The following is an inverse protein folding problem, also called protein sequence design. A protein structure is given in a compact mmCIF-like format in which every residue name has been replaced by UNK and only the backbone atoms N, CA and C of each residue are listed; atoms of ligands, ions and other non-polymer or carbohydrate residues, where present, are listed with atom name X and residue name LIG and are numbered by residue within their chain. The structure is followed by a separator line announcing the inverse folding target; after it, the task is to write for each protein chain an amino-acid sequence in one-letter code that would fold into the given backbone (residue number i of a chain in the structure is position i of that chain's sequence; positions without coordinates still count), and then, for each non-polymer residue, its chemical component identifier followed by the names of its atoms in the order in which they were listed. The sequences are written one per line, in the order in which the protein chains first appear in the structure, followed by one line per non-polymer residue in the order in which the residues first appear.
data_IF_153300042027
#
_entry.id   IF_153300042027
#
_cell.length_a   1.000
_cell.length_b   1.000
_cell.length_c   1.000
_cell.angle_alpha   90.00
_cell.angle_beta   90.00
_cell.angle_gamma   90.00
#
_symmetry.space_group_name_H-M   'P 1'
#
loop_
_entity.id
_entity.type
_entity.pdbx_description
1 polymer ?
#
# COMPACT_ATOMS: atom_id res chain seq x y z
N UNK A 1 -39.15 99.24 -33.12
CA UNK A 1 -39.17 100.72 -32.78
C UNK A 1 -40.08 101.33 -32.20
N UNK A 2 -40.16 100.52 -30.19
CA UNK A 2 -41.34 101.86 -29.64
C UNK A 2 -40.10 102.05 -28.14
N UNK A 3 -38.84 101.63 -28.52
CA UNK A 3 -37.75 101.95 -27.39
C UNK A 3 -36.98 102.96 -27.04
N UNK A 4 -36.78 104.00 -28.06
CA UNK A 4 -36.03 104.82 -28.29
C UNK A 4 -36.51 106.32 -27.99
N UNK A 5 -37.72 106.73 -27.70
CA UNK A 5 -38.18 107.61 -27.46
C UNK A 5 -38.79 107.84 -25.63
N UNK A 6 -38.65 106.21 -25.01
CA UNK A 6 -38.58 106.30 -23.53
C UNK A 6 -37.26 106.14 -22.96
N UNK A 7 -36.34 107.09 -23.47
CA UNK A 7 -34.46 107.05 -22.62
C UNK A 7 -34.36 108.24 -23.11
N UNK A 8 -35.46 109.31 -23.48
CA UNK A 8 -34.95 110.39 -23.51
C UNK A 8 -35.26 111.07 -22.34
N UNK A 9 -34.03 112.08 -21.93
CA UNK A 9 -33.98 112.53 -20.53
C UNK A 9 -34.66 114.48 -21.35
N UNK A 10 -35.77 114.88 -20.38
CA UNK A 10 -36.11 116.39 -20.61
C UNK A 10 -34.62 117.25 -20.80
N UNK A 11 -34.69 118.31 -21.41
CA UNK A 11 -33.39 118.97 -21.62
C UNK A 11 -32.85 119.22 -20.72
N UNK A 12 -33.75 120.00 -19.34
CA UNK A 12 -33.19 120.34 -18.02
C UNK A 12 -32.61 119.08 -17.28
N UNK A 13 -33.02 118.10 -17.37
CA UNK A 13 -32.52 117.23 -16.83
C UNK A 13 -31.24 116.33 -17.22
N UNK A 14 -31.01 116.51 -18.70
CA UNK A 14 -29.57 116.18 -19.19
C UNK A 14 -28.97 117.04 -18.76
N UNK A 15 -29.29 118.62 -18.62
CA UNK A 15 -27.95 119.19 -18.24
C UNK A 15 -28.15 119.52 -17.01
N UNK A 16 -28.88 119.20 -16.12
CA UNK A 16 -28.34 118.98 -14.79
C UNK A 16 -27.56 117.95 -14.57
N UNK A 17 -28.23 116.88 -15.16
CA UNK A 17 -26.98 115.29 -15.21
C UNK A 17 -25.60 115.48 -15.58
N UNK A 18 -25.25 116.40 -16.77
CA UNK A 18 -24.32 116.21 -17.51
C UNK A 18 -23.69 116.87 -16.44
N UNK A 19 -23.84 118.34 -15.84
CA UNK A 19 -23.02 119.53 -14.94
C UNK A 19 -22.46 118.53 -13.51
N UNK A 20 -23.69 117.46 -13.04
CA UNK A 20 -23.36 116.76 -12.13
C UNK A 20 -21.70 115.70 -12.54
N UNK A 21 -22.11 115.37 -13.50
CA UNK A 21 -21.05 114.11 -14.46
C UNK A 21 -19.39 115.01 -14.99
N UNK A 22 -19.64 116.17 -15.22
CA UNK A 22 -18.52 117.12 -15.65
C UNK A 22 -18.07 117.22 -14.27
N UNK A 23 -18.49 117.79 -12.87
CA UNK A 23 -17.65 117.36 -11.80
C UNK A 23 -17.86 116.31 -11.29
N UNK A 24 -17.96 115.20 -11.45
CA UNK A 24 -17.36 113.72 -11.35
C UNK A 24 -16.34 113.70 -12.00
N UNK A 25 -15.83 113.63 -13.87
CA UNK A 25 -15.16 113.21 -14.40
C UNK A 25 -13.78 114.17 -14.02
N UNK A 26 -13.98 115.44 -13.70
CA UNK A 26 -13.12 116.79 -12.81
C UNK A 26 -12.52 116.36 -11.86
N UNK A 27 -13.11 115.41 -10.58
CA UNK A 27 -12.77 114.88 -9.41
C UNK A 27 -11.69 113.93 -9.23
N UNK A 28 -12.36 113.07 -10.50
CA UNK A 28 -11.61 112.06 -11.33
C UNK A 28 -10.42 112.03 -11.81
N UNK A 29 -10.19 113.03 -12.31
CA UNK A 29 -9.14 113.59 -13.35
C UNK A 29 -8.08 114.12 -11.78
N UNK A 30 -8.85 115.07 -11.03
CA UNK A 30 -7.67 115.03 -10.02
C UNK A 30 -7.22 113.91 -8.87
N UNK A 31 -7.97 112.85 -9.20
CA UNK A 31 -7.32 111.95 -8.13
C UNK A 31 -6.44 110.79 -8.82
N UNK A 32 -6.72 111.10 -10.19
CA UNK A 32 -5.78 110.59 -10.90
C UNK A 32 -4.28 111.09 -10.81
N UNK A 33 -4.24 112.77 -11.00
CA UNK A 33 -2.78 113.22 -10.66
C UNK A 33 -2.50 113.06 -8.58
N UNK A 34 -3.51 113.28 -7.85
CA UNK A 34 -2.93 113.04 -6.40
C UNK A 34 -2.38 111.45 -6.39
N UNK A 35 -2.92 110.79 -7.00
CA UNK A 35 -2.72 109.22 -6.68
C UNK A 35 -2.21 108.66 -8.19
N UNK A 36 -0.93 108.89 -7.87
CA UNK A 36 -0.59 108.19 -9.63
C UNK A 36 0.04 106.63 -9.72
N UNK A 37 0.39 106.27 -10.36
CA UNK A 37 0.37 104.79 -11.12
C UNK A 37 1.87 103.95 -10.50
N UNK A 38 2.40 105.28 -9.64
CA UNK A 38 3.90 104.68 -8.98
C UNK A 38 4.11 105.66 -8.02
N UNK A 39 4.13 105.41 -6.60
CA UNK A 39 4.66 106.57 -5.66
C UNK A 39 6.34 106.59 -5.25
N UNK A 40 6.96 106.35 -6.70
CA UNK A 40 7.98 106.25 -6.53
C UNK A 40 8.95 107.53 -5.76
N UNK A 41 8.49 108.46 -6.43
CA UNK A 41 8.67 110.04 -6.42
C UNK A 41 7.87 110.55 -4.59
N UNK A 42 7.55 109.93 -4.26
CA UNK A 42 6.50 110.59 -2.83
C UNK A 42 6.88 109.69 -1.50
N UNK A 43 7.93 110.03 -0.87
CA UNK A 43 8.42 109.04 0.30
C UNK A 43 7.47 109.20 1.19
N UNK A 44 7.09 110.37 1.08
CA UNK A 44 5.67 110.69 2.39
C UNK A 44 4.57 109.93 2.28
N UNK A 45 4.32 109.02 1.23
CA UNK A 45 3.06 108.52 1.34
C UNK A 45 3.74 107.20 1.80
N UNK A 46 4.77 106.26 1.17
CA UNK A 46 5.38 105.13 1.79
C UNK A 46 5.73 105.34 3.75
N UNK A 47 5.40 106.55 4.43
CA UNK A 47 5.57 106.50 5.59
C UNK A 47 4.44 106.08 6.28
N UNK A 48 3.12 106.42 5.58
CA UNK A 48 1.98 106.30 6.45
C UNK A 48 1.96 104.18 6.65
N UNK A 49 1.90 103.58 5.38
CA UNK A 49 1.92 102.37 5.60
C UNK A 49 3.45 101.28 6.17
N UNK A 50 4.27 102.19 6.46
CA UNK A 50 5.94 102.22 7.06
C UNK A 50 5.58 101.23 7.91
N UNK A 51 4.85 102.25 9.58
CA UNK A 51 4.72 102.28 10.29
C UNK A 51 3.97 100.71 11.09
N UNK A 52 2.75 100.45 10.12
CA UNK A 52 1.76 98.91 10.46
C UNK A 52 2.64 97.77 9.93
N UNK A 53 3.79 98.19 9.10
CA UNK A 53 4.38 96.89 8.79
C UNK A 53 5.75 96.82 9.51
N UNK A 54 6.61 97.72 10.13
CA UNK A 54 7.07 97.66 11.07
C UNK A 54 6.83 96.93 11.99
N UNK A 55 5.24 97.33 12.79
CA UNK A 55 4.76 97.09 13.80
C UNK A 55 4.78 95.37 13.85
N UNK A 56 4.54 94.75 12.27
CA UNK A 56 4.29 93.37 12.16
C UNK A 56 5.69 92.05 11.81
N UNK A 57 6.64 93.12 11.72
CA UNK A 57 7.81 92.87 11.30
C UNK A 57 8.48 92.59 12.72
N UNK A 58 8.70 93.11 13.78
CA UNK A 58 8.87 93.51 14.85
C UNK A 58 7.90 91.95 15.55
N UNK A 59 6.52 92.08 15.34
CA UNK A 59 5.60 90.99 15.84
C UNK A 59 6.15 89.63 15.66
N UNK A 60 6.74 89.22 14.49
CA UNK A 60 7.13 88.29 13.57
C UNK A 60 8.59 87.83 13.97
N UNK A 61 9.60 88.82 14.07
CA UNK A 61 10.87 88.63 14.68
C UNK A 61 10.94 88.31 15.99
N UNK A 62 9.71 88.63 17.06
CA UNK A 62 9.59 87.87 18.33
C UNK A 62 8.92 86.85 18.33
N UNK A 63 8.39 86.30 17.39
CA UNK A 63 7.83 84.91 17.96
C UNK A 63 8.90 83.92 17.66
N UNK A 64 10.21 84.31 16.02
CA UNK A 64 10.87 83.68 15.79
C UNK A 64 11.78 83.48 16.87
N UNK A 65 12.16 84.80 17.47
CA UNK A 65 13.23 84.68 18.93
C UNK A 65 12.94 83.23 19.72
N UNK A 66 11.36 83.93 20.25
CA UNK A 66 10.41 82.91 21.43
C UNK A 66 10.27 81.08 21.01
N UNK A 67 10.25 81.23 19.87
CA UNK A 67 10.29 79.81 19.14
C UNK A 67 11.83 79.18 19.47
N UNK A 68 12.74 79.50 18.34
CA UNK A 68 14.13 79.55 18.95
C UNK A 68 14.49 79.22 20.41
N UNK A 69 14.41 80.00 21.45
CA UNK A 69 14.35 79.58 22.58
C UNK A 69 13.48 78.29 22.99
N UNK A 70 12.66 78.09 22.62
CA UNK A 70 11.73 77.23 22.82
C UNK A 70 12.10 75.97 22.45
N UNK A 71 12.77 75.70 21.24
CA UNK A 71 13.68 74.77 20.65
C UNK A 71 14.83 74.59 21.85
N UNK A 72 15.90 75.37 22.13
CA UNK A 72 16.78 75.19 23.17
C UNK A 72 16.99 74.72 24.21
N UNK A 73 15.90 75.35 24.31
CA UNK A 73 14.87 74.80 26.39
C UNK A 73 14.90 73.38 25.92
N UNK A 74 13.98 72.57 24.75
CA UNK A 74 13.51 71.11 24.75
C UNK A 74 14.63 70.51 24.07
N UNK A 75 15.72 71.27 23.99
CA UNK A 75 17.00 70.19 23.36
C UNK A 75 17.96 70.15 24.51
N UNK A 76 17.76 71.32 26.04
CA UNK A 76 18.20 71.39 26.89
C UNK A 76 18.02 70.36 27.90
N UNK A 77 16.55 69.94 27.59
CA UNK A 77 15.70 69.19 28.66
C UNK A 77 16.14 67.43 27.89
N UNK A 78 15.98 67.70 26.95
CA UNK A 78 16.41 66.19 26.07
C UNK A 78 18.04 66.06 26.74
N UNK A 79 18.49 66.45 27.54
CA UNK A 79 19.95 66.40 27.80
C UNK A 79 20.10 65.98 28.97
N UNK A 80 19.20 66.69 29.89
CA UNK A 80 18.84 66.41 31.45
C UNK A 80 18.29 65.88 31.99
N UNK A 81 17.08 65.11 31.35
CA UNK A 81 16.44 64.86 32.03
C UNK A 81 15.44 63.12 31.40
N UNK A 82 15.32 62.36 31.78
CA UNK A 82 14.37 61.70 30.83
C UNK A 82 12.96 61.34 31.26
N UNK A 83 12.79 62.69 32.36
CA UNK A 83 10.81 62.84 32.85
C UNK A 83 10.02 62.96 31.93
N UNK A 84 9.36 62.18 31.43
CA UNK A 84 8.99 61.86 30.17
C UNK A 84 7.69 63.05 30.01
N UNK A 85 6.96 63.60 31.33
CA UNK A 85 6.01 64.41 31.58
C UNK A 85 6.33 65.71 31.32
N UNK A 86 7.88 65.77 31.91
CA UNK A 86 8.80 67.42 31.23
C UNK A 86 8.63 67.63 29.81
N UNK A 87 9.75 66.33 28.96
CA UNK A 87 9.98 66.20 27.91
C UNK A 87 8.43 66.77 27.03
N UNK A 88 7.62 65.90 27.16
CA UNK A 88 6.03 66.20 26.73
C UNK A 88 5.31 67.39 26.55
N UNK A 89 5.96 68.08 27.87
CA UNK A 89 5.36 69.66 28.18
C UNK A 89 6.06 70.64 27.38
N UNK A 90 7.51 70.50 27.11
CA UNK A 90 8.17 71.24 25.93
C UNK A 90 8.00 71.45 24.87
N UNK A 91 7.97 70.08 24.21
CA UNK A 91 7.20 69.45 23.45
C UNK A 91 5.93 69.98 22.65
N UNK A 92 5.05 70.14 23.81
CA UNK A 92 3.75 71.00 23.47
C UNK A 92 3.96 72.00 23.71
N UNK A 93 4.94 72.69 24.39
CA UNK A 93 4.95 74.51 24.44
C UNK A 93 5.85 74.81 22.79
N UNK A 94 7.03 73.65 21.85
CA UNK A 94 7.58 74.16 20.73
C UNK A 94 6.18 74.14 20.19
N UNK A 95 5.56 72.95 19.94
CA UNK A 95 3.95 72.98 18.79
C UNK A 95 3.33 74.19 19.39
N UNK A 96 2.65 75.00 20.26
CA UNK A 96 2.14 75.60 20.22
C UNK A 96 2.74 77.46 19.91
N UNK A 97 3.67 77.31 20.42
CA UNK A 97 4.80 78.95 19.85
C UNK A 97 4.94 78.66 18.25
N UNK A 98 5.23 76.92 17.47
CA UNK A 98 5.58 76.87 16.47
C UNK A 98 3.45 77.25 15.49
N UNK A 99 2.78 76.99 15.91
CA UNK A 99 1.80 76.88 15.17
C UNK A 99 1.09 78.57 15.37
N UNK A 100 1.67 79.32 16.65
CA UNK A 100 1.26 81.15 16.43
C UNK A 100 2.24 81.41 15.32
N UNK A 101 3.70 81.61 15.36
CA UNK A 101 4.69 81.45 14.27
C UNK A 101 3.91 81.21 13.01
N UNK A 102 3.19 80.27 12.75
CA UNK A 102 2.94 80.02 11.44
C UNK A 102 1.43 80.60 11.30
N UNK A 103 0.86 81.57 12.31
CA UNK A 103 -0.41 81.96 11.94
C UNK A 103 0.10 83.13 11.89
N UNK A 104 1.29 84.15 12.97
CA UNK A 104 1.77 85.15 12.22
C UNK A 104 1.87 85.24 10.95
N UNK A 105 3.03 84.44 10.78
CA UNK A 105 3.88 84.33 9.00
C UNK A 105 1.91 84.34 7.92
N UNK A 106 1.00 83.44 8.03
CA UNK A 106 0.01 83.94 7.22
C UNK A 106 -0.65 85.24 7.81
N UNK A 107 -0.80 86.15 8.58
CA UNK A 107 -1.35 87.35 8.87
C UNK A 107 -0.33 88.19 8.03
N UNK A 108 0.90 88.11 8.49
CA UNK A 108 2.30 89.05 7.84
C UNK A 108 1.94 88.58 6.68
N UNK A 109 2.20 88.16 5.69
CA UNK A 109 1.66 88.12 4.72
C UNK A 109 0.43 88.26 3.61
N UNK A 110 -0.61 88.12 4.47
CA UNK A 110 -2.17 88.79 3.99
C UNK A 110 -1.77 90.30 4.01
N UNK A 111 -1.02 91.10 5.03
CA UNK A 111 -1.28 92.22 5.61
C UNK A 111 -0.27 92.53 4.73
N UNK A 112 0.49 92.21 3.83
CA UNK A 112 1.24 92.90 3.13
C UNK A 112 0.86 93.20 1.39
N UNK A 113 -0.05 91.75 1.51
CA UNK A 113 -0.55 91.83 -0.27
C UNK A 113 -1.80 92.41 0.09
N UNK A 114 -2.30 93.25 0.95
CA UNK A 114 -3.58 93.83 1.59
C UNK A 114 -3.15 95.32 1.48
N UNK A 115 -1.57 95.66 1.83
CA UNK A 115 -0.86 97.06 1.68
C UNK A 115 -1.97 97.96 0.27
N UNK A 116 -2.38 99.19 0.73
CA UNK A 116 -3.00 100.07 -0.47
C UNK A 116 -1.85 100.37 -1.43
N UNK A 117 -0.68 100.42 -1.28
CA UNK A 117 0.17 100.83 -1.81
C UNK A 117 1.08 99.93 -2.31
N UNK A 118 0.99 98.54 -2.98
CA UNK A 118 1.37 97.55 -3.39
C UNK A 118 1.32 98.38 -4.66
N UNK A 119 2.11 97.99 -5.96
CA UNK A 119 2.28 98.29 -7.28
C UNK A 119 0.91 97.71 -7.91
N UNK A 120 0.43 96.41 -7.62
CA UNK A 120 -1.05 95.80 -8.21
C UNK A 120 -2.13 96.73 -7.44
N UNK A 121 -2.14 96.57 -6.42
CA UNK A 121 -3.39 97.27 -5.56
C UNK A 121 -3.85 99.26 -5.97
N UNK A 122 -2.41 99.78 -6.61
CA UNK A 122 -2.52 100.90 -6.98
C UNK A 122 -2.86 100.70 -8.36
N UNK A 123 -2.30 100.05 -9.38
CA UNK A 123 -2.30 99.86 -10.90
C UNK A 123 -4.15 99.47 -10.86
N UNK A 124 -4.59 98.79 -9.92
CA UNK A 124 -6.21 98.02 -10.07
C UNK A 124 -6.75 99.60 -9.92
N UNK A 125 -6.33 100.39 -8.66
CA UNK A 125 -7.19 101.44 -8.50
C UNK A 125 -7.01 102.41 -9.71
N UNK A 126 -5.99 102.87 -10.48
CA UNK A 126 -5.77 103.21 -11.55
C UNK A 126 -6.68 102.63 -12.87
N UNK A 127 -6.94 101.74 -13.10
CA UNK A 127 -7.56 101.03 -14.33
C UNK A 127 -8.62 100.83 -13.85
N UNK A 128 -9.20 100.95 -12.53
CA UNK A 128 -10.96 101.25 -11.87
C UNK A 128 -11.26 102.74 -12.21
N UNK A 129 -10.61 104.05 -11.80
CA UNK A 129 -10.36 105.10 -12.29
C UNK A 129 -10.77 105.33 -13.31
N UNK A 130 -9.52 105.07 -13.91
CA UNK A 130 -9.78 105.42 -15.70
C UNK A 130 -10.86 104.41 -16.01
N UNK A 131 -11.20 103.65 -15.92
CA UNK A 131 -12.72 102.99 -16.68
C UNK A 131 -13.60 103.99 -16.35
N UNK A 132 -13.85 104.33 -14.91
CA UNK A 132 -15.08 105.38 -14.21
C UNK A 132 -15.11 106.18 -15.14
N UNK A 133 -13.78 107.61 -15.22
CA UNK A 133 -13.68 108.57 -15.90
C UNK A 133 -13.91 108.80 -17.56
N UNK A 134 -13.49 107.51 -18.03
CA UNK A 134 -14.02 107.11 -19.15
C UNK A 134 -15.59 107.00 -19.79
N UNK A 135 -16.23 106.44 -18.86
CA UNK A 135 -17.70 106.06 -18.61
C UNK A 135 -18.40 107.35 -18.59
N UNK A 136 -17.81 108.31 -17.69
CA UNK A 136 -18.59 109.24 -17.33
C UNK A 136 -18.23 110.21 -18.43
N UNK A 137 -17.29 110.90 -18.77
CA UNK A 137 -16.44 111.48 -20.23
C UNK A 137 -17.93 110.71 -20.92
N UNK A 138 -17.77 109.87 -21.58
CA UNK A 138 -18.25 109.63 -22.68
C UNK A 138 -20.55 109.41 -22.56
N UNK A 139 -20.52 109.35 -21.28
CA UNK A 139 -21.98 109.21 -20.85
C UNK A 139 -22.39 111.05 -20.75
N UNK A 140 -21.35 112.03 -20.50
CA UNK A 140 -21.87 113.37 -20.27
C UNK A 140 -21.82 113.88 -21.68
N UNK A 141 -20.78 113.62 -22.61
CA UNK A 141 -20.78 113.89 -23.85
C UNK A 141 -22.43 113.17 -24.47
N UNK A 142 -22.58 112.10 -23.95
CA UNK A 142 -23.85 111.16 -24.75
C UNK A 142 -25.11 112.15 -24.15
N UNK A 143 -25.11 112.85 -22.96
CA UNK A 143 -26.48 113.32 -22.28
C UNK A 143 -25.94 114.67 -22.92
N UNK A 144 -25.07 115.54 -23.59
CA UNK A 144 -24.97 117.15 -23.79
C UNK A 144 -25.53 117.07 -25.24
N UNK A 145 -25.38 115.88 -26.18
CA UNK A 145 -25.87 115.98 -27.52
C UNK A 145 -27.22 114.89 -27.58
N UNK A 146 -27.38 113.72 -27.01
CA UNK A 146 -28.45 113.22 -27.72
C UNK A 146 -30.11 113.37 -26.28
N UNK A 147 -29.28 113.74 -25.16
CA UNK A 147 -30.33 113.40 -23.88
C UNK A 147 -30.53 111.97 -23.44
N UNK A 148 -29.12 111.58 -23.89
CA UNK A 148 -29.55 109.65 -23.31
C UNK A 148 -28.34 109.53 -22.85
N UNK A 149 -28.51 107.96 -22.19
CA UNK A 149 -27.51 107.45 -21.24
C UNK A 149 -27.31 105.83 -21.28
N UNK A 150 -27.49 105.37 -22.76
CA UNK A 150 -27.05 104.40 -22.87
C UNK A 150 -25.64 103.52 -22.67
N UNK A 151 -24.75 104.89 -23.03
CA UNK A 151 -23.48 104.07 -22.71
C UNK A 151 -23.39 103.76 -21.50
N UNK A 152 -23.48 104.48 -20.39
CA UNK A 152 -23.57 104.18 -19.04
C UNK A 152 -23.75 102.49 -18.75
N UNK A 153 -25.51 102.36 -19.27
CA UNK A 153 -26.54 100.99 -19.15
C UNK A 153 -25.49 100.32 -19.58
N UNK A 154 -24.89 100.38 -20.96
CA UNK A 154 -24.10 99.14 -21.51
C UNK A 154 -22.89 99.17 -20.68
N UNK A 155 -22.51 99.81 -20.16
CA UNK A 155 -20.84 99.64 -18.78
C UNK A 155 -21.81 98.70 -18.09
N UNK A 156 -22.17 99.39 -17.22
CA UNK A 156 -22.91 98.66 -16.08
C UNK A 156 -23.43 97.33 -16.37
N UNK A 157 -23.78 96.89 -17.59
CA UNK A 157 -24.62 95.57 -17.84
C UNK A 157 -23.16 94.67 -18.04
N UNK A 158 -22.11 95.35 -19.15
CA UNK A 158 -20.86 94.70 -19.02
C UNK A 158 -20.33 94.28 -17.97
N UNK A 159 -20.15 95.20 -17.04
CA UNK A 159 -19.65 95.25 -15.97
C UNK A 159 -20.17 94.11 -14.84
N UNK A 160 -21.25 94.07 -14.88
CA UNK A 160 -22.13 92.60 -14.18
C UNK A 160 -22.11 91.46 -14.41
N UNK A 161 -22.06 91.11 -16.12
CA UNK A 161 -21.98 90.04 -16.75
C UNK A 161 -20.58 89.68 -16.61
N UNK A 162 -19.13 90.18 -16.25
CA UNK A 162 -17.81 90.11 -16.43
C UNK A 162 -18.06 89.86 -14.40
N UNK A 163 -18.52 90.25 -14.15
CA UNK A 163 -18.66 89.59 -12.71
C UNK A 163 -19.05 88.68 -12.39
N UNK A 164 -20.38 88.61 -13.22
CA UNK A 164 -21.30 87.23 -12.96
C UNK A 164 -20.03 85.60 -13.72
N UNK A 165 -19.51 85.72 -14.56
CA UNK A 165 -18.88 84.99 -15.24
C UNK A 165 -17.19 84.70 -14.15
N UNK A 166 -17.07 86.08 -14.00
CA UNK A 166 -15.57 85.32 -12.54
C UNK A 166 -16.02 84.45 -11.72
N UNK A 167 -17.37 84.98 -11.06
CA UNK A 167 -17.89 84.43 -10.45
C UNK A 167 -17.87 83.05 -10.63
N UNK A 168 -18.66 82.59 -11.67
CA UNK A 168 -19.06 81.13 -11.85
C UNK A 168 -17.28 80.21 -12.52
N UNK A 169 -16.13 80.92 -12.81
CA UNK A 169 -15.29 80.56 -12.76
C UNK A 169 -14.36 80.02 -11.65
N UNK A 170 -14.45 80.80 -10.82
CA UNK A 170 -13.76 80.96 -9.38
C UNK A 170 -14.80 79.74 -8.50
N UNK A 171 -15.56 79.54 -9.13
CA UNK A 171 -17.06 78.18 -7.96
C UNK A 171 -16.12 76.94 -8.93
N UNK A 172 -16.32 77.19 -10.29
CA UNK A 172 -15.93 75.60 -11.09
C UNK A 172 -14.31 75.14 -10.82
N UNK A 173 -13.53 76.62 -10.61
CA UNK A 173 -12.38 76.67 -10.02
C UNK A 173 -12.27 75.25 -8.42
N UNK A 174 -12.97 76.33 -7.82
CA UNK A 174 -12.73 75.31 -6.44
C UNK A 174 -13.36 73.84 -6.58
N UNK A 175 -14.68 73.72 -7.22
CA UNK A 175 -15.24 72.93 -7.06
C UNK A 175 -14.18 71.34 -7.94
N UNK A 176 -13.33 72.01 -8.93
CA UNK A 176 -12.35 71.37 -9.66
C UNK A 176 -11.61 71.13 -8.78
N UNK A 177 -10.86 71.99 -7.67
CA UNK A 177 -10.21 71.66 -6.56
C UNK A 177 -10.03 70.59 -5.71
N UNK A 178 -11.50 70.80 -5.25
CA UNK A 178 -12.35 70.14 -4.63
C UNK A 178 -12.13 68.39 -5.05
N UNK A 179 -12.78 68.49 -5.76
CA UNK A 179 -12.36 66.82 -7.13
C UNK A 179 -11.34 66.15 -6.84
N UNK A 180 -10.12 67.06 -7.65
CA UNK A 180 -9.17 66.87 -7.53
C UNK A 180 -8.81 66.30 -6.13
N UNK A 181 -8.70 67.08 -5.19
CA UNK A 181 -8.29 66.56 -3.89
C UNK A 181 -9.06 65.18 -3.33
N UNK A 182 -10.60 64.66 -3.40
CA UNK A 182 -11.24 63.66 -3.09
C UNK A 182 -10.56 62.29 -4.19
N UNK A 183 -10.23 62.81 -5.47
CA UNK A 183 -9.61 61.90 -5.94
C UNK A 183 -8.38 61.26 -6.16
N UNK A 184 -7.30 62.61 -5.77
CA UNK A 184 -6.27 61.98 -4.93
C UNK A 184 -6.53 61.35 -3.82
N UNK A 185 -7.33 61.69 -2.67
CA UNK A 185 -7.30 60.71 -1.71
C UNK A 185 -7.97 59.44 -2.34
N UNK A 186 -8.70 59.21 -3.40
CA UNK A 186 -9.32 57.58 -3.02
C UNK A 186 -8.33 56.84 -4.24
N UNK A 187 -6.88 57.45 -4.93
CA UNK A 187 -5.70 56.81 -5.42
C UNK A 187 -5.10 55.83 -4.36
N UNK A 188 -4.99 56.95 -3.43
CA UNK A 188 -3.99 56.72 -2.45
C UNK A 188 -4.20 55.82 -1.46
N UNK A 189 -6.22 56.09 -0.93
CA UNK A 189 -6.89 54.55 -0.43
C UNK A 189 -6.55 53.30 -1.25
N UNK A 190 -6.90 53.27 -2.13
CA UNK A 190 -7.21 51.91 -3.25
C UNK A 190 -5.54 51.92 -3.29
N UNK A 191 -4.27 52.64 -3.16
CA UNK A 191 -3.04 51.89 -3.51
C UNK A 191 -2.65 51.33 -1.90
N UNK A 192 -3.04 51.93 -0.75
CA UNK A 192 -3.22 51.39 0.49
C UNK A 192 -3.54 49.90 0.97
N UNK A 193 -4.60 49.90 0.79
CA UNK A 193 -5.47 48.54 0.36
C UNK A 193 -5.06 47.48 -0.73
N UNK A 194 -4.38 47.71 -1.82
CA UNK A 194 -3.78 47.31 -2.77
C UNK A 194 -2.40 46.94 -2.15
N UNK A 195 -1.49 47.83 -1.61
CA UNK A 195 -0.67 47.06 -0.79
C UNK A 195 -1.03 45.82 0.12
N UNK A 196 -1.86 46.05 0.96
CA UNK A 196 -2.22 45.13 2.28
C UNK A 196 -2.50 43.67 1.86
N UNK A 197 -3.35 44.09 0.10
CA UNK A 197 -3.68 42.25 -0.40
C UNK A 197 -2.78 41.91 -1.05
N UNK A 198 -1.77 42.17 -1.45
CA UNK A 198 -0.38 41.86 -1.92
C UNK A 198 0.44 41.34 -0.72
N UNK A 199 0.45 41.86 0.23
CA UNK A 199 1.45 41.44 1.82
C UNK A 199 0.79 40.17 2.10
N UNK A 200 -0.90 40.17 2.15
CA UNK A 200 -1.60 38.93 2.42
C UNK A 200 -1.46 37.81 2.06
N UNK A 201 -1.36 38.38 0.33
CA UNK A 201 -0.83 37.36 -0.54
C UNK A 201 0.19 36.69 -0.40
N UNK A 202 1.24 37.60 0.02
CA UNK A 202 2.33 36.77 -0.46
C UNK A 202 2.91 36.19 0.93
N UNK A 203 2.20 36.71 2.39
CA UNK A 203 2.39 35.90 3.24
C UNK A 203 1.92 34.17 2.80
N UNK A 204 0.38 34.16 2.42
CA UNK A 204 -0.18 33.20 2.08
C UNK A 204 0.88 32.23 1.27
N UNK A 205 1.51 32.53 0.05
CA UNK A 205 2.40 32.27 -0.91
C UNK A 205 3.41 31.43 -0.10
N UNK A 206 3.94 32.77 1.15
CA UNK A 206 4.69 31.70 1.84
C UNK A 206 4.52 30.82 2.71
N UNK A 207 3.43 30.69 3.17
CA UNK A 207 2.66 29.34 4.19
C UNK A 207 2.81 28.41 3.39
N UNK A 208 2.05 28.39 2.04
CA UNK A 208 1.72 27.09 1.44
C UNK A 208 3.27 26.91 0.73
N UNK A 209 4.15 27.71 0.57
CA UNK A 209 5.79 27.22 0.07
C UNK A 209 5.85 26.36 1.39
N UNK A 210 5.85 27.08 2.43
CA UNK A 210 6.74 25.82 3.53
C UNK A 210 5.87 24.65 4.07
N UNK A 211 4.21 24.26 4.08
CA UNK A 211 3.85 23.50 4.08
C UNK A 211 4.21 22.54 2.91
N UNK A 212 4.23 23.12 1.18
CA UNK A 212 4.60 22.11 0.64
C UNK A 212 6.06 21.35 0.69
N UNK A 213 6.94 22.32 1.32
CA UNK A 213 8.42 21.67 1.63
C UNK A 213 8.39 20.61 2.84
N UNK A 214 7.48 21.01 4.13
CA UNK A 214 7.31 19.88 5.11
C UNK A 214 6.62 18.61 4.26
N UNK A 215 5.68 18.48 3.15
CA UNK A 215 4.70 17.28 3.34
C UNK A 215 6.47 16.77 1.93
N UNK A 216 6.80 17.60 1.40
CA UNK A 216 7.69 16.82 0.56
C UNK A 216 9.04 15.88 1.20
N UNK A 217 8.84 16.96 2.47
CA UNK A 217 10.31 16.25 3.26
C UNK A 217 9.71 14.93 4.08
N UNK A 218 8.22 15.11 4.59
CA UNK A 218 7.55 13.53 5.33
C UNK A 218 7.60 12.88 4.86
N UNK A 219 6.93 12.95 3.08
CA UNK A 219 6.98 11.92 2.39
C UNK A 219 7.99 11.27 1.49
N UNK A 220 8.92 12.08 1.23
CA UNK A 220 9.99 11.47 1.16
C UNK A 220 10.89 10.44 1.99
N UNK A 221 10.47 10.90 3.43
CA UNK A 221 11.34 10.22 4.66
C UNK A 221 10.43 8.88 5.08
N UNK A 222 8.91 9.06 4.36
CA UNK A 222 8.11 7.85 4.82
C UNK A 222 8.42 6.84 4.01
N UNK A 223 8.67 7.23 2.60
CA UNK A 223 8.70 6.53 1.18
C UNK A 223 10.06 5.52 1.28
N UNK A 224 11.28 6.67 2.00
CA UNK A 224 12.62 5.59 2.27
C UNK A 224 12.31 4.55 3.34
N UNK A 225 11.33 5.16 4.54
CA UNK A 225 11.67 4.17 5.49
C UNK A 225 10.30 2.77 5.22
N UNK A 226 9.21 3.21 4.10
CA UNK A 226 8.45 2.28 3.62
C UNK A 226 9.04 1.29 2.52
N UNK A 227 9.91 1.65 2.19
CA UNK A 227 10.88 0.99 1.37
C UNK A 227 12.27 0.03 1.64
N UNK A 228 12.68 0.87 3.06
CA UNK A 228 13.31 -0.18 3.95
C UNK A 228 12.68 -0.85 4.83
N UNK A 229 11.48 -1.21 5.29
CA UNK A 229 10.88 -2.16 5.80
C UNK A 229 10.16 -2.81 5.07
N UNK A 230 9.82 -2.93 3.36
CA UNK A 230 9.64 -4.06 2.36
C UNK A 230 10.92 -4.72 1.92
N UNK A 231 11.87 -3.77 1.81
CA UNK A 231 13.28 -4.20 1.96
C UNK A 231 13.74 -5.59 2.72
N UNK A 232 13.29 -5.50 4.10
CA UNK A 232 14.15 -6.25 5.38
C UNK A 232 12.88 -7.50 5.40
N UNK A 233 11.48 -6.76 4.96
CA UNK A 233 10.18 -7.95 5.30
C UNK A 233 11.00 -8.90 4.08
N UNK A 234 11.21 -8.51 2.87
CA UNK A 234 11.85 -9.46 1.97
C UNK A 234 12.78 -10.35 2.64
N UNK A 235 13.80 -9.76 2.57
CA UNK A 235 15.20 -10.49 2.91
C UNK A 235 14.94 -11.55 3.79
N UNK A 236 14.31 -10.89 5.15
CA UNK A 236 13.52 -11.82 6.65
C UNK A 236 13.20 -12.99 5.88
N UNK A 237 12.09 -12.94 4.96
CA UNK A 237 11.37 -14.17 4.06
C UNK A 237 12.26 -15.04 3.41
N UNK A 238 12.84 -14.19 2.20
CA UNK A 238 13.95 -15.09 1.72
C UNK A 238 15.20 -15.55 2.28
N UNK A 239 15.70 -15.14 3.68
CA UNK A 239 16.63 -15.93 4.62
C UNK A 239 15.88 -16.89 4.97
N UNK A 240 14.35 -17.10 5.86
CA UNK A 240 13.45 -18.12 6.37
C UNK A 240 13.27 -19.04 5.23
N UNK A 241 13.26 -19.01 3.89
CA UNK A 241 13.14 -19.57 2.96
C UNK A 241 13.87 -20.56 2.40
N UNK A 242 15.33 -20.02 2.54
CA UNK A 242 16.61 -20.34 2.01
C UNK A 242 16.79 -21.45 3.11
N UNK A 243 17.07 -21.09 4.49
CA UNK A 243 17.15 -22.08 5.83
C UNK A 243 15.97 -23.15 5.61
N UNK A 244 14.67 -23.25 5.64
CA UNK A 244 13.83 -24.59 5.57
C UNK A 244 14.33 -25.50 3.89
N UNK A 245 14.24 -24.50 3.17
CA UNK A 245 14.75 -25.74 1.79
C UNK A 245 15.76 -26.38 1.30
N UNK A 246 17.50 -25.58 2.99
CA UNK A 246 18.39 -26.30 2.98
C UNK A 246 17.79 -27.37 3.99
N UNK A 247 17.04 -27.21 5.04
CA UNK A 247 16.59 -28.64 5.75
C UNK A 247 16.46 -29.73 5.10
N UNK A 248 14.96 -29.16 4.33
CA UNK A 248 14.83 -30.37 3.82
C UNK A 248 15.29 -30.60 2.49
N UNK A 249 16.24 -29.77 2.10
CA UNK A 249 17.44 -30.55 0.76
C UNK A 249 18.39 -31.58 1.83
N UNK A 250 18.75 -30.90 2.81
CA UNK A 250 19.37 -32.19 4.14
C UNK A 250 18.94 -33.23 4.09
N UNK A 251 17.76 -33.08 4.37
CA UNK A 251 16.59 -34.31 4.87
C UNK A 251 16.43 -35.44 3.89
N UNK A 252 15.96 -34.69 2.51
CA UNK A 252 16.14 -35.08 1.18
C UNK A 252 17.76 -36.21 0.90
N UNK A 253 18.39 -35.51 1.02
CA UNK A 253 19.96 -36.16 1.09
C UNK A 253 20.22 -37.77 1.68
N UNK A 254 19.60 -37.08 3.48
CA UNK A 254 19.60 -38.65 4.04
C UNK A 254 18.79 -39.55 3.92
N UNK A 255 17.47 -38.58 3.56
CA UNK A 255 16.77 -39.91 2.82
C UNK A 255 17.51 -41.01 1.78
N UNK A 256 17.88 -40.22 0.64
CA UNK A 256 18.42 -40.64 -0.35
C UNK A 256 19.81 -41.78 -0.04
N UNK A 257 20.53 -41.20 0.85
CA UNK A 257 21.40 -42.14 1.61
C UNK A 257 20.85 -43.51 1.96
N UNK A 258 20.10 -43.32 3.16
CA UNK A 258 19.05 -44.65 3.66
C UNK A 258 19.07 -45.70 2.87
N UNK A 259 18.03 -44.54 1.65
CA UNK A 259 17.07 -45.97 0.21
C UNK A 259 18.69 -46.74 0.01
N UNK A 260 19.59 -45.62 -0.86
CA UNK A 260 20.86 -46.60 -1.16
C UNK A 260 21.26 -47.82 -0.37
N UNK A 261 21.73 -47.10 1.17
CA UNK A 261 21.96 -48.12 2.18
C UNK A 261 21.32 -49.54 1.77
N UNK A 262 19.37 -49.41 2.02
CA UNK A 262 18.68 -50.25 2.12
C UNK A 262 18.62 -51.27 0.76
N UNK A 263 18.75 -50.17 -0.06
CA UNK A 263 18.96 -51.24 -1.28
C UNK A 263 20.13 -52.10 -1.58
N UNK A 264 21.60 -51.61 -1.35
CA UNK A 264 22.50 -52.65 -0.76
C UNK A 264 22.11 -53.57 -0.13
N UNK A 265 21.69 -53.55 1.30
CA UNK A 265 21.38 -54.53 2.13
C UNK A 265 20.51 -55.19 1.12
N UNK A 266 19.62 -55.21 1.15
CA UNK A 266 18.54 -55.66 0.36
C UNK A 266 19.15 -57.02 -1.25
N UNK A 267 19.99 -56.30 -1.87
CA UNK A 267 20.69 -56.75 -2.58
C UNK A 267 21.44 -57.87 -2.12
N UNK A 268 22.65 -57.52 -1.20
CA UNK A 268 23.12 -58.56 -0.65
C UNK A 268 22.21 -59.93 -0.17
N UNK A 269 21.00 -59.53 0.57
CA UNK A 269 20.47 -60.20 1.19
C UNK A 269 19.87 -61.35 0.06
N UNK A 270 19.18 -60.51 -1.36
CA UNK A 270 18.52 -61.49 -1.84
C UNK A 270 20.02 -62.43 -3.06
N UNK A 271 20.63 -61.64 -3.06
CA UNK A 271 22.48 -62.60 -3.20
C UNK A 271 22.53 -63.94 -2.40
N UNK A 272 22.79 -63.04 -1.01
CA UNK A 272 23.18 -64.74 -0.59
C UNK A 272 21.71 -65.79 -0.46
N UNK A 273 20.54 -65.44 -0.34
CA UNK A 273 19.03 -66.24 -0.28
C UNK A 273 19.38 -67.23 -1.90
N UNK A 274 19.43 -66.30 -2.71
CA UNK A 274 19.67 -66.89 -3.76
C UNK A 274 20.92 -68.21 -4.65
N UNK A 275 21.72 -68.06 -3.36
CA UNK A 275 23.25 -68.86 -3.76
C UNK A 275 22.45 -69.99 -2.68
N UNK A 276 21.85 -69.57 -1.60
CA UNK A 276 21.30 -70.54 -0.86
C UNK A 276 20.51 -71.66 -1.57
N UNK A 277 19.23 -71.12 -2.38
CA UNK A 277 18.55 -71.90 -2.79
C UNK A 277 18.91 -72.58 -3.66
N UNK A 278 20.01 -71.97 -4.61
CA UNK A 278 20.98 -72.80 -5.39
C UNK A 278 21.73 -74.17 -5.10
N UNK A 279 21.85 -73.78 -3.75
CA UNK A 279 22.66 -74.97 -2.84
C UNK A 279 21.97 -76.13 -2.36
N UNK A 280 20.60 -75.57 -1.71
CA UNK A 280 19.72 -76.46 -1.96
C UNK A 280 18.70 -77.28 -2.65
N UNK A 281 18.65 -76.58 -3.94
CA UNK A 281 18.45 -77.46 -5.25
C UNK A 281 19.35 -78.28 -5.43
N UNK A 282 21.01 -77.84 -5.45
CA UNK A 282 21.87 -78.85 -6.10
C UNK A 282 21.92 -79.92 -4.78
N UNK A 283 21.27 -79.77 -4.14
CA UNK A 283 21.73 -80.98 -2.24
C UNK A 283 20.34 -81.85 -2.71
N UNK A 284 19.20 -80.99 -3.04
CA UNK A 284 17.68 -81.77 -3.95
C UNK A 284 17.89 -82.42 -4.59
N UNK A 285 18.44 -82.13 -5.93
CA UNK A 285 19.17 -82.99 -7.13
C UNK A 285 20.01 -83.74 -6.84
N UNK A 286 20.85 -84.00 -6.10
CA UNK A 286 21.49 -85.08 -5.76
C UNK A 286 20.84 -86.12 -5.17
N UNK A 287 20.18 -85.58 -3.70
CA UNK A 287 19.89 -86.89 -3.30
C UNK A 287 18.41 -87.42 -4.06
N UNK A 288 17.48 -86.94 -5.18
CA UNK A 288 17.00 -87.20 -6.13
C UNK A 288 17.18 -88.49 -6.67
N UNK A 289 18.57 -87.94 -7.17
CA UNK A 289 19.27 -89.06 -7.82
C UNK A 289 19.96 -90.26 -7.34
N UNK A 290 20.65 -89.96 -6.16
CA UNK A 290 20.65 -91.02 -5.06
C UNK A 290 19.48 -91.70 -4.53
N UNK A 291 18.56 -91.18 -4.60
CA UNK A 291 17.61 -91.95 -3.84
C UNK A 291 16.81 -93.04 -5.43
N UNK A 292 17.02 -92.29 -6.55
CA UNK A 292 16.79 -93.43 -7.47
C UNK A 292 17.36 -94.26 -8.04
N UNK A 293 18.68 -94.39 -7.71
CA UNK A 293 20.20 -95.11 -8.10
C UNK A 293 19.69 -96.03 -7.11
N UNK A 294 19.44 -95.64 -5.59
CA UNK A 294 19.70 -96.68 -4.59
C UNK A 294 18.14 -97.21 -4.70
N UNK A 295 17.12 -96.92 -5.34
CA UNK A 295 15.90 -97.80 -5.82
C UNK A 295 16.08 -98.38 -6.29
N UNK A 296 16.48 -97.93 -8.21
CA UNK A 296 16.62 -99.11 -8.68
C UNK A 296 17.69 -100.39 -8.38
N UNK A 297 18.75 -100.04 -7.70
CA UNK A 297 19.54 -100.75 -7.52
C UNK A 297 18.63 -101.75 -6.15
N UNK A 298 18.14 -100.98 -5.42
CA UNK A 298 17.58 -102.20 -4.55
C UNK A 298 16.05 -103.17 -5.54
N UNK A 299 15.69 -102.29 -6.27
CA UNK A 299 14.63 -102.94 -7.15
C UNK A 299 14.93 -104.53 -7.71
N UNK A 300 16.47 -103.92 -8.11
CA UNK A 300 17.63 -105.05 -9.12
C UNK A 300 17.67 -106.08 -7.81
N UNK A 301 17.78 -106.20 -6.75
CA UNK A 301 18.52 -106.81 -5.77
C UNK A 301 17.11 -107.62 -5.55
N UNK A 302 15.86 -107.27 -5.00
CA UNK A 302 14.76 -108.03 -5.24
C UNK A 302 13.97 -108.84 -6.47
N UNK A 303 14.13 -108.09 -7.80
CA UNK A 303 14.05 -109.10 -8.68
C UNK A 303 15.12 -109.95 -8.79
N UNK A 304 16.53 -110.29 -8.64
CA UNK A 304 17.13 -111.03 -8.19
C UNK A 304 16.51 -112.02 -7.23
N UNK A 305 16.26 -111.58 -5.87
CA UNK A 305 15.70 -112.14 -5.46
C UNK A 305 14.23 -113.35 -5.42
N UNK A 306 13.58 -112.40 -6.14
CA UNK A 306 12.41 -112.88 -6.53
C UNK A 306 13.16 -113.94 -7.78
N UNK A 307 13.57 -114.20 -8.85
CA UNK A 307 14.18 -114.91 -9.49
C UNK A 307 14.87 -116.28 -8.76
N UNK A 308 15.58 -116.14 -7.89
CA UNK A 308 16.19 -116.96 -6.73
C UNK A 308 14.80 -117.62 -6.37
N UNK A 309 14.13 -117.05 -5.19
CA UNK A 309 13.05 -117.84 -4.96
C UNK A 309 11.86 -118.41 -6.14
N UNK A 310 11.92 -118.15 -7.36
CA UNK A 310 11.52 -118.60 -8.52
C UNK A 310 11.73 -119.78 -8.77
N UNK A 311 13.03 -119.31 -9.17
CA UNK A 311 14.27 -120.63 -9.46
C UNK A 311 13.76 -122.03 -8.06
N UNK A 312 14.40 -121.21 -6.87
CA UNK A 312 14.13 -122.50 -5.63
C UNK A 312 12.62 -122.81 -5.18
N UNK A 313 11.58 -122.70 -5.76
CA UNK A 313 10.43 -123.00 -5.72
C UNK A 313 9.58 -124.06 -6.74
N UNK A 314 10.64 -124.21 -8.19
CA UNK A 314 10.97 -124.66 -9.19
C UNK A 314 11.51 -126.20 -8.84
N UNK A 315 12.45 -126.00 -8.01
CA UNK A 315 13.61 -126.96 -7.61
C UNK A 315 12.70 -127.72 -6.41
N UNK A 316 11.94 -127.16 -5.97
CA UNK A 316 10.90 -127.69 -4.58
C UNK A 316 9.52 -128.62 -5.02
N UNK A 317 9.00 -128.08 -6.43
CA UNK A 317 7.97 -128.51 -6.94
C UNK A 317 8.13 -129.47 -7.61
N UNK A 318 9.82 -129.65 -8.22
CA UNK A 318 10.28 -130.87 -8.83
C UNK A 318 10.67 -131.98 -7.90
N UNK A 319 11.11 -131.36 -6.54
CA UNK A 319 11.65 -132.81 -5.72
C UNK A 319 10.25 -132.87 -4.85
N UNK A 320 9.27 -132.20 -4.69
CA UNK A 320 8.03 -132.46 -4.27
C UNK A 320 6.75 -134.19 -5.43
N UNK A 321 7.00 -133.56 -6.47
CA UNK A 321 6.71 -134.28 -7.48
C UNK A 321 7.79 -135.82 -7.57
N UNK A 322 9.13 -135.70 -7.53
CA UNK A 322 9.83 -136.60 -7.34
C UNK A 322 9.20 -137.55 -5.82
N UNK A 323 8.86 -136.91 -4.83
CA UNK A 323 8.53 -137.60 -3.60
C UNK A 323 7.10 -138.14 -3.91
N UNK A 324 6.67 -137.34 -4.59
CA UNK A 324 4.89 -138.32 -4.41
C UNK A 324 4.89 -139.30 -5.90
N UNK A 325 5.98 -139.62 -6.30
CA UNK A 325 6.23 -140.69 -7.37
C UNK A 325 6.75 -141.83 -6.20
N UNK A 326 7.73 -141.44 -5.27
CA UNK A 326 8.51 -142.41 -4.49
C UNK A 326 7.22 -142.86 -3.55
N UNK A 327 6.34 -142.09 -3.11
CA UNK A 327 5.57 -142.20 -2.23
C UNK A 327 4.58 -143.69 -2.77
N UNK A 328 4.19 -142.95 -4.33
CA UNK A 328 3.25 -144.02 -5.06
C UNK A 328 3.81 -145.13 -5.10
N UNK A 329 5.23 -145.36 -5.39
CA UNK A 329 6.20 -146.47 -5.49
C UNK A 329 6.17 -147.66 -4.26
N UNK A 330 5.83 -147.04 -3.24
CA UNK A 330 5.80 -147.59 -1.70
C UNK A 330 4.58 -147.56 -1.48
N UNK A 331 3.37 -147.16 -1.47
CA UNK A 331 1.99 -147.27 -1.18
C UNK A 331 1.88 -148.74 -2.38
N UNK A 332 1.75 -148.81 -3.49
CA UNK A 332 1.95 -149.92 -4.13
C UNK A 332 2.56 -151.33 -3.81
N UNK A 333 3.83 -151.18 -3.33
CA UNK A 333 4.76 -152.36 -2.18
C UNK A 333 3.83 -152.63 -1.44
N UNK A 334 3.16 -151.73 -0.28
CA UNK A 334 2.74 -152.03 0.55
C UNK A 334 1.16 -152.33 0.42
N UNK A 335 0.63 -152.19 -0.61
CA UNK A 335 -0.76 -152.97 -1.59
C UNK A 335 -0.47 -154.19 -1.92
N UNK A 336 0.29 -154.20 -2.62
CA UNK A 336 1.37 -155.90 -2.90
C UNK A 336 1.56 -156.79 -1.53
N UNK A 337 1.83 -156.23 -0.55
CA UNK A 337 1.82 -156.71 0.79
C UNK A 337 0.67 -157.72 1.33
N UNK A 338 0.39 -156.78 1.36
CA UNK A 338 -1.39 -156.41 2.38
C UNK A 338 -2.07 -157.43 1.38
N UNK A 339 -2.41 -157.78 -0.02
CA UNK A 339 -2.37 -158.77 -0.85
C UNK A 339 -2.68 -159.88 -0.17
N UNK A 340 -1.50 -160.07 0.29
CA UNK A 340 -0.34 -161.92 0.17
C UNK A 340 -1.26 -162.32 1.62
N UNK A 341 -0.72 -161.18 2.32
CA UNK A 341 -1.49 -160.95 3.91
C UNK A 341 -3.06 -161.90 4.03
N UNK A 342 -3.79 -161.49 3.40
CA UNK A 342 -4.99 -161.21 2.90
C UNK A 342 -5.42 -163.07 2.42
N UNK A 343 -4.72 -163.09 1.48
CA UNK A 343 -5.28 -164.85 0.96
C UNK A 343 -4.59 -165.88 1.97
N UNK A 344 -3.41 -165.89 2.89
CA UNK A 344 -3.05 -166.59 3.77
C UNK A 344 -3.79 -166.61 5.15
N UNK A 345 -4.73 -165.37 5.16
CA UNK A 345 -5.89 -165.44 6.36
C UNK A 345 -6.65 -166.26 5.69
N UNK A 346 -7.24 -166.61 5.02
CA UNK A 346 -8.50 -166.96 4.57
C UNK A 346 -8.24 -168.42 4.41
N UNK A 347 -7.31 -169.05 3.90
CA UNK A 347 -6.89 -170.60 3.65
C UNK A 347 -7.05 -171.20 5.45
N UNK A 348 -6.11 -169.88 5.94
CA UNK A 348 -6.32 -170.62 7.83
C UNK A 348 -7.43 -170.92 8.29
N UNK A 349 -8.36 -170.15 7.73
CA UNK A 349 -10.08 -170.17 8.34
C UNK A 349 -10.69 -171.37 7.38
N UNK A 350 -10.55 -171.29 6.07
CA UNK A 350 -10.91 -173.08 5.87
C UNK A 350 -10.39 -174.34 6.47
N UNK A 351 -9.07 -174.03 6.78
CA UNK A 351 -8.81 -175.51 7.05
C UNK A 351 -8.92 -175.57 8.70
N UNK A 352 -9.35 -174.52 9.86
CA UNK A 352 -10.15 -174.44 10.80
C UNK A 352 -11.44 -174.90 10.94
N UNK A 353 -12.28 -174.72 10.00
CA UNK A 353 -13.70 -175.52 9.41
C UNK A 353 -13.22 -176.65 9.28
N UNK A 354 -12.63 -177.14 8.93
CA UNK A 354 -12.57 -178.76 8.32
C UNK A 354 -12.42 -179.45 9.51
N UNK A 355 -11.17 -179.12 10.36
CA UNK A 355 -10.66 -179.53 11.66
C UNK A 355 -11.89 -179.26 12.60
N UNK A 356 -12.92 -178.70 12.57
CA UNK A 356 -13.88 -178.72 13.46
C UNK A 356 -14.91 -179.60 13.30
N UNK A 357 -15.06 -180.30 12.24
CA UNK A 357 -16.09 -181.15 11.48
C UNK A 357 -15.61 -182.01 11.60
N UNK A 358 -14.23 -182.38 11.55
CA UNK A 358 -13.65 -183.68 11.70
C UNK A 358 -13.47 -184.18 13.08
N UNK A 359 -13.84 -183.28 14.16
CA UNK A 359 -13.56 -183.09 15.51
C UNK A 359 -14.97 -183.61 16.29
N UNK A 360 -15.92 -182.81 15.60
CA UNK A 360 -17.80 -182.72 15.59
C UNK A 360 -17.67 -184.56 15.65
N UNK A 361 -17.57 -185.20 14.34
CA UNK A 361 -17.80 -185.95 13.84
C UNK A 361 -17.00 -187.35 14.88
N UNK A 362 -16.17 -187.96 15.30
CA UNK A 362 -14.98 -188.26 16.36
C UNK A 362 -15.98 -188.31 17.53
N UNK A 363 -16.59 -186.87 18.08
CA UNK A 363 -17.61 -187.24 19.31
C UNK A 363 -18.51 -187.40 19.29
N UNK A 364 -19.29 -187.76 18.09
CA UNK A 364 -20.76 -188.66 18.08
C UNK A 364 -20.44 -189.97 18.11
N UNK A 365 -19.24 -190.40 17.15
CA UNK A 365 -19.10 -192.08 17.38
C UNK A 365 -18.85 -192.59 19.02
N UNK A 366 -18.14 -192.19 19.69
CA UNK A 366 -18.13 -192.26 21.22
C UNK A 366 -19.14 -192.59 22.17
N UNK A 367 -20.21 -191.60 22.11
CA UNK A 367 -20.94 -191.05 22.98
C UNK A 367 -22.65 -192.56 22.60
N UNK A 368 -23.00 -192.96 21.58
CA UNK A 368 -23.64 -193.38 21.53
C UNK A 368 -23.50 -194.82 20.80
N UNK A 369 -22.07 -195.58 20.98
CA UNK A 369 -21.98 -196.82 21.12
C UNK A 369 -22.15 -198.17 19.69
N UNK A 370 -21.20 -197.18 18.69
CA UNK A 370 -20.90 -197.83 17.34
C UNK A 370 -18.86 -198.11 17.33
N UNK A 371 -18.59 -199.68 17.76
CA UNK A 371 -17.50 -199.86 18.30
C UNK A 371 -16.40 -199.49 18.83
N UNK A 372 -15.34 -199.87 18.88
CA UNK A 372 -14.58 -201.02 19.36
C UNK A 372 -13.58 -201.38 20.52
N UNK A 373 -14.22 -200.24 21.72
CA UNK A 373 -13.46 -200.64 23.20
C UNK A 373 -14.70 -201.31 23.99
N UNK A 374 -15.75 -201.85 23.47
CA UNK A 374 -15.86 -202.94 24.26
C UNK A 374 -15.98 -204.73 23.38
N UNK A 375 -15.65 -205.41 24.43
CA UNK A 375 -14.62 -206.95 23.72
C UNK A 375 -15.37 -207.40 22.53
N UNK A 376 -14.72 -207.81 21.42
CA UNK A 376 -14.09 -208.45 20.78
C UNK A 376 -12.83 -208.20 19.86
N UNK A 377 -11.99 -209.31 19.88
CA UNK A 377 -11.12 -209.64 18.84
C UNK A 377 -9.91 -209.22 18.05
N UNK A 378 -8.62 -209.43 18.56
CA UNK A 378 -7.74 -210.26 17.66
C UNK A 378 -6.60 -209.23 16.45
N UNK A 379 -5.26 -209.00 16.59
CA UNK A 379 -4.40 -209.40 15.56
C UNK A 379 -3.70 -207.79 15.29
N UNK A 380 -2.87 -207.69 15.67
CA UNK A 380 -1.47 -208.28 15.26
C UNK A 380 -1.05 -207.43 14.20
N UNK A 381 0.42 -207.49 14.33
CA UNK A 381 1.27 -206.54 13.26
C UNK A 381 0.94 -205.73 11.68
N UNK A 382 2.25 -205.33 11.10
CA UNK A 382 3.42 -205.12 11.70
C UNK A 382 3.75 -204.25 10.17
N UNK A 383 5.09 -203.62 10.54
CA UNK A 383 6.25 -203.90 9.39
C UNK A 383 6.51 -202.77 7.94
N UNK A 384 7.00 -201.99 8.35
CA UNK A 384 7.95 -201.60 6.88
C UNK A 384 7.77 -200.09 6.29
N UNK A 385 9.27 -199.67 6.74
CA UNK A 385 10.49 -199.64 5.95
C UNK A 385 10.89 -198.69 4.84
N UNK A 386 11.85 -197.89 5.01
CA UNK A 386 12.32 -197.31 3.82
C UNK A 386 12.02 -196.18 2.78
N UNK A 387 13.27 -195.06 2.45
CA UNK A 387 13.36 -194.65 1.63
C UNK A 387 13.81 -193.00 2.01
N UNK A 388 14.89 -192.39 2.07
CA UNK A 388 15.49 -191.58 0.76
C UNK A 388 14.62 -190.95 0.07
N UNK A 389 14.64 -189.80 -0.26
CA UNK A 389 16.12 -188.75 -0.62
C UNK A 389 15.75 -188.26 -1.98
N UNK A 390 16.37 -187.18 -2.41
CA UNK A 390 16.09 -185.85 -3.15
C UNK A 390 14.94 -184.98 -2.92
#
# INVERSE_FOLDING_TARGET
MSTMEERLLRAVDAIHCATVFEDCVDQLAILGRIMPASFEFRPDAQEIVRSEIDQLVDGQQQLENKFQSALETKAALNSKTKNSAKLRAASEGVNTIGGDLKNSTHVFGRSLRQNPLTTDNIQKIQDDRGFVEVVMTSTMAELAQNRSFETLVKAVRAAKQRKASLQMTIQKEEDGRKRVKQLQKQIQDVKVEKESELQQRNEMISHLKDQLQEMKAKSNMEGKYIKKCAEVAVAQTQKRCMLSEKELKDEAEKLTNKIDEENRANAEIESYLRAHVSDLTKKQEYWMEKFEKDKDAKQHELDVLKASKANDLARLQELTKLYKEYEQVVVEDRIEKEKVRRKEEQEGIELRACIKLQAWWRGVMVRKGFGAFAKKKKGKKGKGKKGKGK
#
